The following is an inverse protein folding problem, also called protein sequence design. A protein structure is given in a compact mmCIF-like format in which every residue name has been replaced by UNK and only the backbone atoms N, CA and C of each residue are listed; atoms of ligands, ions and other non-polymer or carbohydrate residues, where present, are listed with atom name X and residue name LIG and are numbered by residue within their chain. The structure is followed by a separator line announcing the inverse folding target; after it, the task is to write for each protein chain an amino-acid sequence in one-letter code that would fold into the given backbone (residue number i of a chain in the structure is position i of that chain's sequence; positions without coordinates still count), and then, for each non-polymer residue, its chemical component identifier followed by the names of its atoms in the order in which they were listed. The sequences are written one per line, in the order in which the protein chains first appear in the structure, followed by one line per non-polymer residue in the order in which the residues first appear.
data_IF_030205493758
#
_entry.id   IF_030205493758
#
_cell.length_a   1.000
_cell.length_b   1.000
_cell.length_c   1.000
_cell.angle_alpha   90.00
_cell.angle_beta   90.00
_cell.angle_gamma   90.00
#
_symmetry.space_group_name_H-M   'P 1'
#
loop_
_entity.id
_entity.type
_entity.pdbx_description
1 polymer ?
#
# COMPACT_ATOMS: atom_id res chain seq x y z
N UNK A 1 -26.66 -45.44 -9.87
CA UNK A 1 -25.52 -45.65 -8.87
C UNK A 1 -24.68 -44.20 -9.17
N UNK A 2 -24.48 -43.28 -8.16
CA UNK A 2 -24.13 -42.09 -8.49
C UNK A 2 -22.11 -42.66 -8.08
N UNK A 3 -21.64 -41.29 -8.41
CA UNK A 3 -19.97 -41.29 -7.46
C UNK A 3 -18.76 -41.60 -9.00
N UNK A 4 -18.75 -40.67 -9.96
CA UNK A 4 -17.06 -40.53 -9.72
C UNK A 4 -17.06 -39.05 -10.56
N UNK A 5 -15.73 -38.42 -10.31
CA UNK A 5 -15.56 -37.11 -10.95
C UNK A 5 -15.36 -36.06 -10.12
N UNK A 6 -15.52 -36.00 -8.70
CA UNK A 6 -14.31 -34.94 -8.06
C UNK A 6 -13.33 -34.81 -7.44
N UNK A 7 -12.11 -35.07 -8.08
CA UNK A 7 -10.66 -35.18 -7.83
C UNK A 7 -9.55 -34.55 -8.31
N UNK A 8 -9.88 -33.41 -8.75
CA UNK A 8 -9.24 -32.17 -8.93
C UNK A 8 -8.06 -31.69 -7.99
N UNK A 9 -7.16 -32.14 -8.21
CA UNK A 9 -5.30 -31.91 -7.54
C UNK A 9 -5.26 -30.85 -7.29
N UNK A 10 -5.50 -30.50 -5.80
CA UNK A 10 -5.68 -29.08 -4.89
C UNK A 10 -4.57 -27.93 -5.44
N UNK A 11 -3.06 -28.64 -6.16
CA UNK A 11 -1.95 -27.92 -6.82
C UNK A 11 -2.55 -27.34 -7.67
N UNK A 12 -3.53 -28.24 -9.03
CA UNK A 12 -3.94 -27.12 -10.28
C UNK A 12 -4.05 -26.10 -9.54
N UNK A 13 -5.56 -25.90 -8.84
CA UNK A 13 -6.16 -24.96 -8.64
C UNK A 13 -5.16 -23.53 -7.95
N UNK A 14 -4.26 -23.73 -7.34
CA UNK A 14 -3.45 -22.46 -7.25
C UNK A 14 -2.20 -21.81 -8.02
N UNK A 15 -2.24 -22.68 -8.92
CA UNK A 15 -1.20 -22.57 -10.54
C UNK A 15 -2.14 -21.74 -11.18
N UNK A 16 -3.55 -22.13 -11.33
CA UNK A 16 -4.52 -21.26 -12.38
C UNK A 16 -4.43 -20.38 -12.57
N UNK A 17 -4.16 -19.09 -11.78
CA UNK A 17 -4.00 -17.53 -12.07
C UNK A 17 -3.08 -17.09 -12.49
N UNK A 18 -1.98 -17.53 -11.66
CA UNK A 18 -0.97 -17.09 -12.19
C UNK A 18 -0.31 -17.42 -13.65
N UNK A 19 -0.46 -19.16 -14.16
CA UNK A 19 -0.39 -18.97 -15.35
C UNK A 19 -1.44 -18.25 -16.19
N UNK A 20 -2.56 -17.94 -16.12
CA UNK A 20 -3.40 -17.33 -16.69
C UNK A 20 -2.93 -15.89 -16.67
N UNK A 21 -2.35 -15.08 -16.01
CA UNK A 21 -2.04 -13.67 -16.27
C UNK A 21 -0.81 -14.13 -17.03
N UNK A 22 0.28 -15.19 -16.66
CA UNK A 22 1.41 -15.37 -18.33
C UNK A 22 1.06 -15.25 -19.41
N UNK A 23 0.36 -16.35 -19.57
CA UNK A 23 -0.75 -16.35 -20.98
C UNK A 23 -1.38 -14.89 -21.81
N UNK A 24 -2.11 -14.33 -20.53
CA UNK A 24 -2.33 -13.28 -21.47
C UNK A 24 -1.95 -11.90 -21.34
N UNK A 25 -0.36 -11.78 -20.65
CA UNK A 25 0.32 -10.97 -21.09
C UNK A 25 1.22 -11.43 -22.04
N UNK A 26 1.39 -12.65 -22.51
CA UNK A 26 1.99 -13.09 -23.71
C UNK A 26 1.18 -13.22 -25.35
N UNK A 27 0.22 -12.96 -25.12
CA UNK A 27 -0.83 -12.65 -26.13
C UNK A 27 -1.02 -11.32 -25.93
N UNK A 28 -1.33 -10.26 -25.42
CA UNK A 28 -0.88 -8.69 -24.88
C UNK A 28 0.38 -8.76 -26.14
N UNK A 29 1.54 -9.13 -25.77
CA UNK A 29 2.61 -8.65 -26.58
C UNK A 29 2.33 -9.29 -27.89
N UNK A 30 1.91 -10.25 -28.01
CA UNK A 30 1.72 -10.82 -29.75
C UNK A 30 0.92 -9.58 -30.54
N UNK A 31 -0.38 -9.37 -29.82
CA UNK A 31 -1.16 -8.69 -30.21
C UNK A 31 -0.75 -7.02 -30.64
N UNK A 32 0.57 -7.03 -29.57
CA UNK A 32 0.76 -5.06 -30.01
C UNK A 32 2.03 -5.07 -30.86
N UNK A 33 2.54 -6.67 -31.11
CA UNK A 33 3.43 -6.85 -32.47
C UNK A 33 2.66 -6.38 -33.59
N UNK A 34 1.86 -7.21 -33.66
CA UNK A 34 0.84 -7.28 -34.54
C UNK A 34 0.26 -6.02 -35.11
N UNK A 35 -0.04 -5.36 -33.93
CA UNK A 35 -0.72 -3.87 -34.06
C UNK A 35 0.24 -2.90 -34.97
N UNK A 36 1.76 -2.96 -34.53
CA UNK A 36 2.48 -2.18 -34.75
C UNK A 36 2.78 -2.55 -36.15
N UNK A 37 2.47 -3.99 -36.79
CA UNK A 37 3.09 -4.31 -37.98
C UNK A 37 1.71 -3.82 -38.99
N UNK A 38 0.71 -3.99 -38.44
CA UNK A 38 -0.64 -3.15 -39.13
C UNK A 38 -0.46 -1.78 -39.41
N UNK A 39 0.61 -0.89 -38.27
CA UNK A 39 0.28 0.55 -38.75
C UNK A 39 1.87 0.51 -40.17
N UNK A 40 3.30 -0.01 -39.62
CA UNK A 40 3.46 -0.44 -40.91
C UNK A 40 2.80 -0.01 -42.15
N UNK A 41 1.98 -1.67 -42.49
CA UNK A 41 1.63 -1.79 -43.71
C UNK A 41 0.63 -0.76 -43.82
N UNK A 42 0.09 0.34 -43.17
CA UNK A 42 -0.78 1.64 -43.58
C UNK A 42 0.16 2.37 -44.01
N UNK A 43 1.26 2.53 -43.11
CA UNK A 43 2.21 4.09 -43.64
C UNK A 43 3.13 2.73 -45.14
N UNK A 44 3.57 2.21 -45.21
CA UNK A 44 3.59 1.58 -47.00
C UNK A 44 2.62 2.04 -47.55
N UNK A 45 1.13 1.43 -47.37
CA UNK A 45 -0.03 2.12 -48.67
C UNK A 45 -0.02 3.23 -48.40
N UNK A 46 0.02 4.41 -47.71
CA UNK A 46 -0.27 5.25 -47.88
C UNK A 46 0.98 6.17 -48.62
N UNK A 47 2.31 6.01 -48.45
CA UNK A 47 3.26 5.92 -49.15
C UNK A 47 3.12 5.74 -50.67
N UNK A 48 2.65 4.76 -50.70
CA UNK A 48 2.69 4.14 -52.29
C UNK A 48 1.35 4.81 -52.93
N UNK A 49 0.38 5.25 -51.98
CA UNK A 49 -0.56 5.77 -52.74
C UNK A 49 -0.18 7.64 -53.32
N UNK A 50 0.53 8.33 -52.64
CA UNK A 50 1.10 9.08 -52.61
C UNK A 50 2.11 9.37 -54.04
N UNK A 51 2.76 7.96 -54.18
CA UNK A 51 3.54 7.63 -54.99
C UNK A 51 2.74 7.47 -56.87
N UNK A 52 1.70 7.05 -56.72
CA UNK A 52 0.80 6.87 -57.62
C UNK A 52 0.11 8.02 -57.84
N UNK A 53 -0.63 9.07 -56.64
CA UNK A 53 -0.84 10.07 -57.08
C UNK A 53 0.20 11.21 -57.77
N UNK A 54 1.48 10.97 -57.41
CA UNK A 54 2.16 12.01 -58.31
C UNK A 54 2.35 11.06 -59.31
N UNK A 55 2.63 10.27 -59.90
CA UNK A 55 2.36 10.12 -61.42
C UNK A 55 1.52 9.71 -61.83
N UNK A 56 0.49 10.56 -61.85
CA UNK A 56 -1.10 10.62 -61.98
C UNK A 56 -1.66 9.09 -62.61
N UNK A 57 -1.44 8.57 -61.55
CA UNK A 57 -2.29 7.07 -62.26
C UNK A 57 -2.96 6.77 -60.94
N UNK A 58 -4.38 7.20 -61.04
CA UNK A 58 -5.44 7.58 -60.26
C UNK A 58 -6.13 6.05 -59.78
N UNK A 59 -5.78 5.01 -60.62
CA UNK A 59 -6.64 3.78 -60.27
C UNK A 59 -5.59 3.14 -59.28
N UNK A 60 -4.32 3.08 -59.15
CA UNK A 60 -2.94 2.54 -58.92
C UNK A 60 -3.57 3.35 -57.14
N UNK A 61 -3.17 4.70 -56.91
CA UNK A 61 -3.72 5.11 -55.84
C UNK A 61 -4.76 5.04 -54.94
N UNK A 62 -6.38 4.44 -55.82
CA UNK A 62 -7.40 4.36 -55.40
C UNK A 62 -6.96 2.59 -54.63
N UNK A 63 -6.52 2.04 -55.10
CA UNK A 63 -6.52 0.41 -54.88
C UNK A 63 -5.11 0.74 -53.48
N UNK A 64 -4.40 0.99 -53.47
CA UNK A 64 -3.55 1.19 -52.04
C UNK A 64 -4.11 1.70 -51.07
N UNK A 65 -4.99 3.08 -51.30
CA UNK A 65 -5.97 3.53 -50.10
C UNK A 65 -6.88 2.70 -49.75
N UNK A 66 -7.63 1.94 -50.31
CA UNK A 66 -8.55 0.27 -50.23
C UNK A 66 -7.57 -0.48 -49.30
N UNK A 67 -6.79 -1.00 -49.27
CA UNK A 67 -6.19 -1.67 -48.57
C UNK A 67 -5.28 -1.24 -47.50
N UNK A 68 -4.75 0.16 -47.30
CA UNK A 68 -4.59 0.88 -46.62
C UNK A 68 -6.04 0.70 -45.76
N UNK A 69 -7.18 0.98 -45.88
CA UNK A 69 -8.65 1.07 -44.73
C UNK A 69 -9.00 -0.19 -44.58
N UNK A 70 -8.62 -1.34 -45.31
CA UNK A 70 -8.60 -2.39 -45.02
C UNK A 70 -7.58 -2.90 -43.54
N UNK A 71 -6.78 -2.40 -43.75
CA UNK A 71 -5.17 -2.39 -42.73
C UNK A 71 -6.04 -1.88 -41.43
N UNK A 72 -6.35 -0.62 -41.41
CA UNK A 72 -7.17 0.34 -40.37
C UNK A 72 -8.24 -0.40 -39.73
N UNK A 73 -9.14 -0.92 -40.57
CA UNK A 73 -10.10 -2.04 -40.10
C UNK A 73 -9.72 -3.26 -38.93
N UNK A 74 -8.64 -3.81 -39.55
CA UNK A 74 -8.06 -4.37 -38.61
C UNK A 74 -6.85 -4.53 -37.44
N UNK A 75 -6.63 -3.05 -37.80
CA UNK A 75 -6.11 -2.36 -36.81
C UNK A 75 -7.01 -2.29 -34.89
N UNK A 76 -7.89 -1.88 -35.68
CA UNK A 76 -9.26 -1.72 -34.93
C UNK A 76 -9.51 -2.98 -34.02
N UNK A 77 -9.65 -3.63 -34.50
CA UNK A 77 -9.98 -4.88 -34.24
C UNK A 77 -9.05 -5.47 -33.55
N UNK A 78 -7.59 -5.52 -33.87
CA UNK A 78 -6.68 -5.85 -32.78
C UNK A 78 -6.42 -4.62 -31.56
N UNK A 79 -6.69 -3.69 -31.46
CA UNK A 79 -7.13 -2.80 -30.34
C UNK A 79 -8.10 -3.03 -29.51
N UNK A 80 -9.28 -3.77 -30.28
CA UNK A 80 -10.80 -3.66 -28.89
C UNK A 80 -9.94 -5.37 -28.32
N UNK A 81 -9.17 -5.93 -29.01
CA UNK A 81 -8.54 -7.78 -28.88
C UNK A 81 -8.07 -7.23 -27.16
N UNK A 82 -6.84 -6.13 -27.60
CA UNK A 82 -5.83 -5.83 -26.51
C UNK A 82 -6.48 -5.10 -25.20
N UNK A 83 -7.46 -4.53 -25.48
CA UNK A 83 -8.05 -3.91 -24.35
C UNK A 83 -9.28 -4.96 -23.58
N UNK A 84 -9.57 -5.46 -24.17
CA UNK A 84 -10.31 -6.77 -23.88
C UNK A 84 -9.42 -7.97 -22.84
N UNK A 85 -8.67 -8.02 -23.13
CA UNK A 85 -7.52 -8.95 -22.39
C UNK A 85 -6.86 -8.48 -21.36
N UNK A 86 -6.53 -6.76 -21.61
CA UNK A 86 -6.05 -6.10 -20.36
C UNK A 86 -7.02 -6.17 -19.05
N UNK A 87 -8.19 -5.67 -19.64
CA UNK A 87 -9.16 -5.73 -18.85
C UNK A 87 -9.63 -6.88 -18.16
N UNK A 88 -9.41 -8.02 -18.48
CA UNK A 88 -9.60 -9.51 -18.38
C UNK A 88 -8.18 -9.86 -17.32
N UNK A 89 -7.11 -9.29 -17.69
CA UNK A 89 -5.56 -9.57 -16.85
C UNK A 89 -6.22 -8.52 -15.39
N UNK A 90 -6.67 -7.15 -15.47
CA UNK A 90 -6.94 -6.52 -14.39
C UNK A 90 -7.99 -7.39 -13.33
N UNK A 91 -8.53 -7.60 -13.93
CA UNK A 91 -9.68 -8.44 -13.31
C UNK A 91 -9.34 -9.59 -12.70
N UNK A 92 -8.64 -10.64 -13.05
CA UNK A 92 -7.69 -11.57 -12.14
C UNK A 92 -6.74 -11.16 -11.25
N UNK A 93 -5.99 -10.20 -11.63
CA UNK A 93 -5.11 -9.92 -11.05
C UNK A 93 -6.20 -9.54 -9.09
N UNK A 94 -6.98 -8.42 -9.65
CA UNK A 94 -7.78 -7.86 -8.51
C UNK A 94 -8.26 -9.26 -7.86
N UNK A 95 -8.75 -10.50 -8.37
CA UNK A 95 -9.46 -11.29 -7.71
C UNK A 95 -8.29 -12.26 -6.97
N UNK A 96 -7.26 -12.04 -7.54
CA UNK A 96 -6.13 -13.06 -6.84
C UNK A 96 -5.84 -12.33 -5.62
N UNK A 97 -5.46 -10.78 -5.92
CA UNK A 97 -5.49 -10.02 -4.46
C UNK A 97 -6.51 -10.44 -3.33
N UNK A 98 -7.86 -10.18 -3.06
CA UNK A 98 -8.98 -10.55 -2.75
C UNK A 98 -9.01 -11.66 -2.00
N UNK A 99 -8.36 -12.77 -3.39
CA UNK A 99 -8.65 -14.53 -2.76
C UNK A 99 -7.58 -14.46 -1.27
N UNK A 100 -6.29 -13.50 -1.83
CA UNK A 100 -5.28 -13.83 -0.77
C UNK A 100 -5.86 -12.90 0.82
N UNK A 101 -6.95 -11.30 0.60
CA UNK A 101 -7.08 -10.40 1.43
C UNK A 101 -8.18 -11.94 2.23
N UNK A 102 -8.93 -13.01 1.60
CA UNK A 102 -10.07 -13.64 2.68
C UNK A 102 -9.38 -15.28 3.20
N UNK A 103 -7.99 -15.67 2.44
CA UNK A 103 -7.14 -16.16 3.04
C UNK A 103 -6.63 -16.03 4.58
N UNK A 104 -6.47 -15.07 4.27
CA UNK A 104 -5.61 -13.66 5.78
C UNK A 104 -6.95 -13.67 6.96
N UNK A 105 -7.98 -13.05 6.26
CA UNK A 105 -9.52 -13.11 7.04
C UNK A 105 -9.63 -14.31 7.66
N UNK A 106 -9.45 -15.77 6.96
CA UNK A 106 -10.20 -16.68 7.47
C UNK A 106 -9.22 -17.20 8.59
N UNK A 107 -7.74 -16.95 8.24
CA UNK A 107 -6.49 -17.56 9.17
C UNK A 107 -7.02 -16.57 10.48
N UNK A 108 -7.27 -15.25 10.27
CA UNK A 108 -7.27 -14.27 11.41
C UNK A 108 -8.48 -14.58 12.56
N UNK A 109 -9.41 -15.08 11.54
CA UNK A 109 -10.86 -16.01 11.94
C UNK A 109 -10.57 -17.22 12.58
N UNK A 110 -9.57 -17.95 12.67
CA UNK A 110 -9.17 -19.49 12.99
C UNK A 110 -8.56 -19.28 14.27
N UNK A 111 -7.63 -17.84 14.21
CA UNK A 111 -6.69 -17.51 15.28
C UNK A 111 -7.71 -17.44 16.60
N UNK A 112 -8.28 -16.13 15.89
CA UNK A 112 -9.58 -15.55 16.73
C UNK A 112 -10.54 -17.01 17.60
N UNK A 113 -10.90 -17.82 17.09
CA UNK A 113 -11.78 -18.89 17.20
C UNK A 113 -10.41 -20.29 18.22
N UNK A 114 -9.29 -20.01 18.26
CA UNK A 114 -8.68 -20.66 19.12
C UNK A 114 -8.24 -20.02 20.64
N UNK A 115 -7.79 -18.71 20.14
CA UNK A 115 -8.24 -17.65 21.79
C UNK A 115 -9.56 -17.89 22.03
N UNK A 116 -10.31 -17.51 21.82
CA UNK A 116 -12.05 -17.50 22.44
C UNK A 116 -12.09 -19.00 22.81
N UNK A 117 -11.82 -20.29 21.91
CA UNK A 117 -12.27 -21.51 22.03
C UNK A 117 -10.90 -21.90 23.11
N UNK A 118 -10.19 -21.38 23.57
CA UNK A 118 -9.11 -21.92 24.74
C UNK A 118 -10.08 -21.02 26.33
N UNK A 119 -10.95 -20.05 25.62
CA UNK A 119 -11.68 -19.16 26.82
C UNK A 119 -13.37 -20.11 26.40
N UNK A 120 -13.11 -21.59 26.80
CA UNK A 120 -14.64 -22.08 27.21
C UNK A 120 -15.35 -21.41 27.83
N UNK A 121 -16.25 -21.21 27.88
CA UNK A 121 -17.91 -20.20 28.42
C UNK A 121 -17.90 -21.18 29.93
N UNK A 122 -17.85 -22.21 29.56
CA UNK A 122 -17.93 -23.26 31.16
C UNK A 122 -16.40 -22.21 31.65
N UNK A 123 -15.46 -22.19 31.85
CA UNK A 123 -14.15 -22.24 31.99
C UNK A 123 -14.52 -20.78 32.78
N UNK A 124 -14.90 -19.62 31.82
CA UNK A 124 -15.32 -18.15 32.01
C UNK A 124 -16.21 -17.96 32.91
N UNK A 125 -17.59 -19.27 33.46
CA UNK A 125 -18.24 -19.21 34.45
C UNK A 125 -17.52 -19.29 35.95
N UNK A 126 -16.52 -20.67 35.65
CA UNK A 126 -15.86 -20.90 36.76
C UNK A 126 -15.09 -19.90 37.19
N UNK A 127 -14.30 -19.02 36.38
CA UNK A 127 -13.69 -18.12 36.64
C UNK A 127 -14.41 -16.80 37.34
N UNK A 128 -15.52 -16.36 36.76
CA UNK A 128 -16.28 -15.50 37.68
C UNK A 128 -16.73 -16.07 38.81
N UNK A 129 -17.21 -17.33 38.70
CA UNK A 129 -17.49 -17.66 40.42
C UNK A 129 -16.28 -18.03 41.33
N UNK A 130 -14.86 -18.06 40.56
CA UNK A 130 -13.92 -18.24 41.94
C UNK A 130 -13.93 -16.19 41.92
N UNK A 131 -14.01 -15.37 40.82
CA UNK A 131 -13.63 -13.74 40.91
C UNK A 131 -14.84 -13.72 42.61
N UNK A 132 -16.26 -14.30 42.16
CA UNK A 132 -17.28 -13.77 43.46
C UNK A 132 -16.70 -14.28 44.37
N UNK A 133 -16.22 -15.24 44.98
CA UNK A 133 -15.63 -16.35 46.32
C UNK A 133 -14.26 -15.39 46.61
N UNK A 134 -13.87 -14.57 45.62
CA UNK A 134 -12.72 -13.96 46.07
C UNK A 134 -12.92 -12.65 46.56
N UNK A 135 -14.17 -11.83 45.89
CA UNK A 135 -14.56 -10.72 46.36
C UNK A 135 -15.40 -10.82 47.57
N UNK A 136 -16.45 -11.89 47.81
CA UNK A 136 -16.85 -12.10 48.69
C UNK A 136 -15.64 -12.08 50.44
N UNK A 137 -14.78 -13.19 50.19
CA UNK A 137 -13.23 -13.38 50.89
C UNK A 137 -12.78 -11.85 51.33
N UNK A 138 -12.77 -10.91 50.43
CA UNK A 138 -12.12 -9.99 50.63
C UNK A 138 -13.29 -8.86 51.62
N UNK A 139 -14.30 -9.02 51.15
CA UNK A 139 -15.70 -8.63 51.80
C UNK A 139 -15.61 -8.70 53.45
N UNK A 140 -15.40 -10.28 53.08
CA UNK A 140 -15.71 -10.65 54.37
C UNK A 140 -14.18 -10.58 55.52
N UNK A 141 -13.38 -10.02 54.83
CA UNK A 141 -11.54 -9.59 55.67
C UNK A 141 -11.90 -8.27 55.37
N UNK A 142 -12.23 -7.11 54.65
CA UNK A 142 -12.57 -6.24 55.08
C UNK A 142 -13.47 -5.57 56.40
N UNK A 143 -15.01 -6.35 56.38
CA UNK A 143 -15.58 -6.70 57.58
C UNK A 143 -15.05 -6.87 59.02
N UNK A 144 -13.85 -8.07 58.78
CA UNK A 144 -13.34 -8.53 59.94
C UNK A 144 -11.91 -7.95 60.38
N UNK A 145 -11.93 -7.13 59.72
CA UNK A 145 -10.85 -5.74 59.60
C UNK A 145 -11.36 -4.31 60.18
N UNK A 146 -12.60 -4.11 59.82
CA UNK A 146 -13.11 -3.06 59.98
C UNK A 146 -13.85 -3.24 61.52
N UNK A 147 -14.24 -4.76 61.88
CA UNK A 147 -14.52 -4.92 63.40
C UNK A 147 -13.43 -4.25 64.07
N UNK A 148 -13.82 -2.80 64.92
CA UNK A 148 -12.99 -1.74 65.57
C UNK A 148 -11.99 -2.87 66.70
N UNK A 149 -11.58 -2.98 66.76
CA UNK A 149 -10.25 -3.48 67.87
C UNK A 149 -9.11 -2.00 68.27
N UNK A 150 -9.97 -0.86 69.08
CA UNK A 150 -9.38 -0.18 69.61
C UNK A 150 -9.55 1.49 68.29
N UNK A 151 -10.35 2.25 69.75
CA UNK A 151 -10.28 3.22 68.88
C UNK A 151 -8.81 4.40 68.84
N UNK A 152 -8.22 4.46 67.81
CA UNK A 152 -7.10 5.41 67.93
C UNK A 152 -7.94 6.52 66.98
N UNK A 153 -8.24 7.47 67.42
CA UNK A 153 -8.53 8.75 67.03
C UNK A 153 -7.42 9.64 66.35
N UNK A 154 -7.33 9.67 64.89
CA UNK A 154 -6.78 10.03 64.28
C UNK A 154 -6.83 11.75 64.50
N UNK A 155 -5.38 12.48 64.81
CA UNK A 155 -5.88 14.30 64.88
C UNK A 155 -6.01 15.02 64.00
N UNK A 156 -7.13 15.34 63.66
CA UNK A 156 -7.24 16.02 62.00
C UNK A 156 -6.90 17.38 61.89
N UNK A 157 -6.33 18.20 63.07
CA UNK A 157 -4.84 19.01 62.74
C UNK A 157 -3.80 19.19 62.35
N UNK A 158 -3.34 17.51 62.50
CA UNK A 158 -1.87 17.29 61.71
C UNK A 158 -1.74 17.04 60.20
N UNK A 159 -3.29 16.15 59.58
CA UNK A 159 -3.90 16.40 58.60
C UNK A 159 -3.74 17.64 57.49
N UNK A 160 -4.64 18.74 58.27
CA UNK A 160 -4.91 19.65 57.68
C UNK A 160 -3.83 20.71 57.41
N UNK A 161 -2.44 20.28 58.68
CA UNK A 161 -1.06 21.14 58.26
C UNK A 161 -0.76 20.49 56.90
N UNK A 162 -0.67 18.64 57.04
CA UNK A 162 0.30 18.06 56.15
C UNK A 162 -0.41 18.64 54.18
N UNK A 163 -1.76 18.51 54.14
CA UNK A 163 -2.51 19.14 53.36
C UNK A 163 -2.07 20.45 52.99
N UNK A 164 -1.98 21.29 53.94
CA UNK A 164 -1.76 22.90 53.12
C UNK A 164 -0.29 22.62 52.85
N UNK A 165 0.62 22.17 53.15
CA UNK A 165 2.17 21.91 52.94
C UNK A 165 2.60 21.26 51.22
N UNK A 166 1.41 20.48 51.04
CA UNK A 166 1.16 20.03 49.55
C UNK A 166 0.65 20.70 48.87
N UNK A 167 -0.48 21.83 49.05
CA UNK A 167 -0.84 22.39 48.08
C UNK A 167 0.24 23.90 48.16
N UNK A 168 0.66 24.14 49.09
CA UNK A 168 1.63 25.09 48.50
C UNK A 168 3.02 24.53 47.31
N UNK A 169 3.30 23.29 47.68
CA UNK A 169 4.52 22.68 46.81
C UNK A 169 3.74 22.80 44.82
N UNK A 170 2.49 22.23 45.29
CA UNK A 170 1.99 22.34 43.60
C UNK A 170 1.47 23.55 42.93
N UNK A 171 1.82 24.45 44.14
CA UNK A 171 1.16 25.79 43.60
C UNK A 171 2.41 26.82 42.62
N UNK A 172 3.85 26.18 43.41
CA UNK A 172 5.41 26.78 42.86
C UNK A 172 5.27 25.96 41.92
N UNK A 173 5.37 24.63 41.78
CA UNK A 173 5.57 23.93 40.44
C UNK A 173 4.93 24.23 38.86
N UNK A 174 3.34 25.02 39.20
CA UNK A 174 2.66 25.86 38.09
C UNK A 174 3.65 27.14 37.39
N UNK A 175 3.85 27.72 38.63
CA UNK A 175 4.49 29.14 38.44
C UNK A 175 5.57 28.93 37.48
N UNK A 176 6.42 27.62 37.63
CA UNK A 176 8.09 27.70 36.69
C UNK A 176 7.53 27.40 35.52
N UNK A 177 6.45 26.61 34.83
CA UNK A 177 5.90 26.51 33.50
C UNK A 177 5.16 27.54 32.87
N UNK A 178 5.58 28.78 33.37
CA UNK A 178 4.12 30.06 32.43
C UNK A 178 5.60 31.09 32.08
N UNK A 179 7.02 31.00 31.87
CA UNK A 179 7.64 32.06 30.87
C UNK A 179 7.55 31.87 29.68
N UNK A 180 6.89 32.37 28.85
CA UNK A 180 7.27 32.74 27.11
C UNK A 180 8.37 33.31 26.59
N UNK A 181 9.45 32.22 25.79
CA UNK A 181 10.15 32.53 24.94
C UNK A 181 9.66 33.02 23.81
N UNK A 182 10.15 34.80 23.49
CA UNK A 182 9.36 35.64 22.19
C UNK A 182 9.98 35.10 21.19
N UNK A 183 9.55 34.78 20.30
CA UNK A 183 9.71 34.93 18.73
C UNK A 183 9.90 36.50 17.96
N UNK A 184 11.40 36.26 17.25
CA UNK A 184 11.47 37.30 16.05
C UNK A 184 11.20 37.11 14.57
N UNK A 185 10.54 37.76 13.89
CA UNK A 185 10.38 37.74 12.58
C UNK A 185 11.12 38.59 11.56
N UNK A 186 11.14 38.39 10.39
CA UNK A 186 10.98 39.22 9.08
C UNK A 186 12.35 40.41 8.44
N UNK A 187 12.53 40.72 7.10
CA UNK A 187 12.25 39.72 5.63
C UNK A 187 13.03 40.68 4.95
N UNK A 188 13.44 40.07 3.49
CA UNK A 188 13.85 40.71 2.29
C UNK A 188 14.27 41.77 1.71
N UNK A 189 15.47 41.40 0.90
CA UNK A 189 15.97 42.33 0.00
C UNK A 189 16.68 41.98 -1.49
N UNK A 190 16.33 42.59 -2.53
CA UNK A 190 16.27 42.23 -3.83
C UNK A 190 17.83 42.79 -4.46
N UNK A 191 18.36 42.70 -5.67
CA UNK A 191 19.31 43.58 -6.62
C UNK A 191 19.76 42.91 -7.65
N UNK A 192 19.91 43.40 -8.64
CA UNK A 192 20.14 43.37 -9.90
C UNK A 192 21.77 43.45 -10.99
N UNK A 193 22.12 42.81 -11.74
CA UNK A 193 23.14 43.18 -13.16
C UNK A 193 23.98 43.57 -12.87
N UNK A 194 25.28 43.00 -13.40
CA UNK A 194 26.35 44.27 -14.55
C UNK A 194 27.88 43.04 -14.72
N UNK A 195 27.73 43.10 -15.86
CA UNK A 195 29.01 41.99 -16.69
C UNK A 195 29.93 41.52 -16.71
N UNK A 196 30.16 41.27 -17.90
CA UNK A 196 31.56 40.02 -18.39
C UNK A 196 32.60 40.29 -18.79
N UNK A 197 34.04 39.60 -18.75
CA UNK A 197 34.41 39.09 -19.65
C UNK A 197 34.73 37.23 -20.07
N UNK A 198 35.02 37.16 -21.86
CA UNK A 198 35.23 35.90 -22.20
C UNK A 198 36.33 34.19 -21.80
N UNK A 199 35.45 33.60 -21.50
CA UNK A 199 36.37 32.32 -21.96
C UNK A 199 38.14 32.02 -21.89
N UNK A 200 37.94 30.35 -21.95
CA UNK A 200 38.15 29.72 -23.10
C UNK A 200 37.20 28.40 -22.60
N UNK A 201 36.79 27.99 -23.92
CA UNK A 201 36.50 26.18 -23.73
C UNK A 201 37.53 25.04 -23.45
N UNK A 202 36.75 23.75 -23.09
CA UNK A 202 37.00 22.60 -22.99
C UNK A 202 37.10 22.19 -21.47
N UNK A 203 36.38 21.08 -20.92
CA UNK A 203 36.28 19.41 -22.04
C UNK A 203 34.94 19.01 -21.22
N UNK A 204 34.18 18.26 -21.88
CA UNK A 204 33.11 17.32 -21.85
C UNK A 204 33.61 15.98 -20.70
N UNK A 205 32.66 15.98 -19.66
CA UNK A 205 32.57 15.03 -18.73
C UNK A 205 30.91 15.05 -18.41
N UNK A 206 30.20 13.96 -18.80
CA UNK A 206 29.29 12.37 -18.47
C UNK A 206 28.69 13.24 -17.76
N UNK A 207 27.22 12.91 -17.74
CA UNK A 207 25.90 12.57 -16.82
C UNK A 207 25.81 11.46 -15.86
N UNK A 208 26.09 11.78 -14.75
CA UNK A 208 26.20 10.74 -13.47
C UNK A 208 24.28 9.84 -13.39
N UNK A 209 24.13 9.34 -14.11
CA UNK A 209 23.01 8.47 -14.39
C UNK A 209 22.01 8.61 -13.01
N UNK A 210 21.00 8.27 -12.72
CA UNK A 210 19.51 8.00 -11.45
C UNK A 210 20.29 6.66 -11.11
N UNK A 211 20.45 5.69 -11.95
CA UNK A 211 20.60 4.14 -11.59
C UNK A 211 21.73 4.14 -10.57
N UNK A 212 22.70 5.38 -10.92
CA UNK A 212 24.16 5.12 -9.70
C UNK A 212 23.59 5.55 -7.93
N UNK A 213 22.44 6.31 -7.85
CA UNK A 213 22.13 6.69 -6.79
C UNK A 213 21.20 5.81 -6.23
N UNK A 214 20.28 5.02 -6.93
CA UNK A 214 19.20 3.85 -6.35
C UNK A 214 20.12 2.70 -6.00
N UNK A 215 21.11 2.43 -7.01
CA UNK A 215 22.28 1.40 -6.32
C UNK A 215 22.65 1.38 -5.17
N UNK A 216 23.37 2.59 -4.86
CA UNK A 216 23.52 3.00 -3.16
C UNK A 216 22.69 2.90 -2.40
N UNK A 217 21.32 3.26 -2.52
CA UNK A 217 20.21 3.37 -1.92
C UNK A 217 19.78 2.04 -1.47
N UNK A 218 20.16 0.84 -2.27
CA UNK A 218 19.34 -0.39 -2.20
C UNK A 218 20.48 -1.18 -1.13
N UNK A 219 21.78 -0.50 -1.54
CA UNK A 219 23.02 -1.45 -0.74
C UNK A 219 22.91 -1.13 0.65
N UNK A 220 22.64 0.27 1.05
CA UNK A 220 22.78 0.54 2.47
C UNK A 220 21.58 0.15 2.81
N UNK A 221 20.71 -0.09 2.65
CA UNK A 221 19.34 -0.68 3.25
C UNK A 221 19.35 -2.36 3.31
N UNK A 222 20.24 -2.58 2.57
CA UNK A 222 20.98 -4.46 2.92
C UNK A 222 21.72 -4.55 4.00
N UNK A 223 22.66 -3.53 4.11
CA UNK A 223 23.65 -3.44 5.60
C UNK A 223 22.82 -2.80 6.74
N UNK A 224 21.64 -2.61 6.78
CA UNK A 224 21.60 -1.77 7.70
C UNK A 224 20.10 -3.36 8.33
N UNK A 225 19.63 -3.97 7.50
CA UNK A 225 18.58 -5.11 7.74
C UNK A 225 20.06 -6.73 8.18
N UNK A 226 21.35 -5.91 8.33
CA UNK A 226 22.01 -7.45 9.17
C UNK A 226 21.56 -8.70 9.08
N UNK A 227 22.38 -9.03 7.82
CA UNK A 227 22.43 -10.54 8.03
C UNK A 227 23.63 -10.64 8.98
#
# INVERSE_FOLDING_TARGET
MWGYFFGGNSQQKKELPKKAIVELREHISTLNKKKNHLQQQMDDQDQLARKYVSSKQTTLAKNALKRKKGYETNLLKVENQIETLETQLVSIEGANLNLETMKAMKQGAKAMKQIHGEYDVDKVEDTMDEIREQVELADEISEAISRPVGNEYVDEDELDQELAELENENREAEKEKAKPQKQQQQPAAVHKEEQLPSFPTVNKAEPVSQDDEDEAALKALQAEMGL
#
